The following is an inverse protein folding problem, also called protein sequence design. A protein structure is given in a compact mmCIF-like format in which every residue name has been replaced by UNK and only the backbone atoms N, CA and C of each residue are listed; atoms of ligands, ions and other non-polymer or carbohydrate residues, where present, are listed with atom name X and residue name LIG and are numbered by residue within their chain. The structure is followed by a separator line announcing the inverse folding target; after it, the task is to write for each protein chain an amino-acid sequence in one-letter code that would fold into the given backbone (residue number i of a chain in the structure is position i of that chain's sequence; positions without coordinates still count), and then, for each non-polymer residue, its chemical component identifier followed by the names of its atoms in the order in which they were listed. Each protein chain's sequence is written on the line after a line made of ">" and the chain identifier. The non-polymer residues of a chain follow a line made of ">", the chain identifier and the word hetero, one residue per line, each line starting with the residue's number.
data_IF_500130265534
#
_entry.id   IF_500130265534
#
_cell.length_a   1.000
_cell.length_b   1.000
_cell.length_c   1.000
_cell.angle_alpha   90.00
_cell.angle_beta   90.00
_cell.angle_gamma   90.00
#
_symmetry.space_group_name_H-M   'P 1'
#
loop_
_entity.id
_entity.type
_entity.pdbx_description
1 polymer ?
#
# COMPACT_ATOMS: atom_id res chain seq x y z
N UNK A 1 50.42 -5.49 -49.80
CA UNK A 1 50.04 -6.24 -50.60
C UNK A 1 48.70 -6.67 -50.45
N UNK A 2 47.04 -6.83 -50.19
CA UNK A 2 46.36 -7.47 -50.49
C UNK A 2 45.27 -6.47 -50.03
N UNK A 3 44.18 -6.48 -51.59
CA UNK A 3 43.11 -5.74 -51.78
C UNK A 3 41.96 -6.01 -51.02
N UNK A 4 40.94 -5.40 -50.97
CA UNK A 4 39.52 -5.56 -50.11
C UNK A 4 38.32 -6.66 -50.72
N UNK A 5 38.09 -7.00 -49.89
CA UNK A 5 36.58 -7.41 -50.56
C UNK A 5 35.42 -7.01 -50.32
N UNK A 6 34.03 -7.20 -51.15
CA UNK A 6 32.79 -6.10 -51.49
C UNK A 6 31.94 -6.83 -50.32
N UNK A 7 30.38 -5.63 -50.18
CA UNK A 7 29.67 -6.06 -49.65
C UNK A 7 28.70 -7.13 -50.38
N UNK A 8 28.02 -7.89 -49.41
CA UNK A 8 26.76 -8.36 -49.71
C UNK A 8 26.07 -7.68 -49.74
N UNK A 9 24.70 -7.73 -50.83
CA UNK A 9 24.09 -7.03 -51.28
C UNK A 9 22.44 -7.48 -50.23
N UNK A 10 21.54 -6.93 -49.57
CA UNK A 10 20.36 -6.99 -49.33
C UNK A 10 19.31 -7.97 -50.01
N UNK A 11 19.09 -8.67 -49.46
CA UNK A 11 18.27 -9.63 -50.22
C UNK A 11 16.42 -8.95 -49.32
N UNK A 12 15.64 -8.49 -50.12
CA UNK A 12 14.24 -8.06 -49.74
C UNK A 12 13.35 -9.88 -50.01
N UNK A 13 13.05 -9.63 -48.43
CA UNK A 13 12.51 -11.12 -48.32
C UNK A 13 10.62 -10.47 -48.67
N UNK A 14 10.01 -11.12 -49.22
CA UNK A 14 8.46 -10.65 -49.85
C UNK A 14 7.73 -11.38 -48.63
N UNK A 15 6.72 -11.01 -48.09
CA UNK A 15 6.18 -10.93 -47.07
C UNK A 15 4.72 -11.68 -47.51
N UNK A 16 4.20 -12.23 -47.58
CA UNK A 16 3.20 -13.33 -47.90
C UNK A 16 2.20 -13.30 -47.08
N UNK A 17 1.08 -12.80 -47.81
CA UNK A 17 -0.09 -12.30 -46.86
C UNK A 17 -0.65 -13.78 -46.07
N UNK A 18 -1.07 -13.64 -45.07
CA UNK A 18 -1.82 -14.51 -44.06
C UNK A 18 -3.04 -14.82 -44.44
N UNK A 19 -3.97 -15.72 -44.42
CA UNK A 19 -5.72 -16.06 -44.88
C UNK A 19 -6.21 -15.33 -43.79
N UNK A 20 -7.12 -14.29 -43.84
CA UNK A 20 -8.11 -14.73 -43.14
C UNK A 20 -8.93 -15.49 -42.02
N UNK A 21 -8.75 -16.66 -41.16
CA UNK A 21 -10.08 -17.10 -40.97
C UNK A 21 -10.90 -16.23 -39.69
N UNK A 22 -12.15 -16.11 -40.45
CA UNK A 22 -13.54 -15.63 -39.82
C UNK A 22 -13.46 -16.55 -38.21
N UNK A 23 -14.37 -15.49 -37.53
CA UNK A 23 -14.31 -16.28 -36.17
C UNK A 23 -15.24 -16.98 -35.28
N UNK A 24 -14.64 -17.73 -34.34
CA UNK A 24 -15.76 -18.71 -34.08
C UNK A 24 -15.38 -18.45 -32.10
N UNK A 25 -16.40 -17.43 -31.96
CA UNK A 25 -16.21 -16.86 -31.00
C UNK A 25 -16.17 -18.16 -29.50
N UNK A 26 -15.16 -18.36 -28.88
CA UNK A 26 -15.32 -19.62 -27.62
C UNK A 26 -15.74 -18.68 -26.90
N UNK A 27 -16.84 -19.18 -26.11
CA UNK A 27 -17.36 -18.89 -24.56
C UNK A 27 -17.06 -17.86 -24.09
N UNK A 28 -16.73 -17.33 -23.04
CA UNK A 28 -16.48 -17.13 -22.02
C UNK A 28 -15.87 -17.75 -20.88
N UNK A 29 -14.86 -18.27 -20.49
CA UNK A 29 -15.08 -19.11 -19.54
C UNK A 29 -15.83 -18.77 -18.09
N UNK A 30 -16.33 -19.41 -17.10
CA UNK A 30 -17.12 -19.18 -16.46
C UNK A 30 -16.59 -18.27 -15.46
N UNK A 31 -17.15 -17.05 -14.90
CA UNK A 31 -16.55 -16.31 -13.87
C UNK A 31 -16.71 -17.15 -12.60
N UNK A 32 -15.58 -17.64 -12.80
CA UNK A 32 -15.14 -18.05 -10.93
C UNK A 32 -15.01 -17.15 -10.19
N UNK A 33 -16.26 -16.79 -9.26
CA UNK A 33 -16.02 -16.30 -7.80
C UNK A 33 -14.78 -16.26 -7.34
N UNK A 34 -14.30 -15.02 -7.23
CA UNK A 34 -12.85 -14.60 -6.24
C UNK A 34 -12.35 -15.78 -5.07
N UNK A 35 -13.75 -16.13 -4.42
CA UNK A 35 -13.86 -16.65 -3.10
C UNK A 35 -13.38 -18.17 -3.60
N UNK A 36 -13.10 -18.54 -4.76
CA UNK A 36 -12.87 -20.31 -4.50
C UNK A 36 -11.35 -20.24 -4.93
N UNK A 37 -10.46 -19.02 -5.47
CA UNK A 37 -9.23 -19.32 -5.67
C UNK A 37 -8.80 -19.16 -4.90
N UNK A 38 -8.68 -18.36 -3.80
CA UNK A 38 -8.04 -18.38 -2.37
C UNK A 38 -8.37 -20.00 -1.35
N UNK A 39 -9.64 -20.29 -2.26
CA UNK A 39 -9.19 -21.57 -0.60
C UNK A 39 -8.67 -22.59 -1.10
N UNK A 40 -8.16 -22.82 -2.41
CA UNK A 40 -6.65 -24.00 -2.36
C UNK A 40 -5.34 -23.33 -2.65
N UNK A 41 -5.51 -22.20 -2.52
CA UNK A 41 -3.75 -21.77 -2.11
C UNK A 41 -3.42 -21.97 -0.96
N UNK A 42 -4.30 -21.97 0.10
CA UNK A 42 -4.00 -22.05 1.13
C UNK A 42 -3.36 -23.21 2.01
N UNK A 43 -3.86 -24.36 1.25
CA UNK A 43 -3.16 -26.07 1.74
C UNK A 43 -1.62 -26.20 1.77
N UNK A 44 -1.18 -25.06 0.35
CA UNK A 44 -0.14 -25.53 0.19
C UNK A 44 1.28 -24.52 0.87
N UNK A 45 0.93 -23.68 1.72
CA UNK A 45 1.60 -23.13 2.13
C UNK A 45 2.27 -23.50 3.70
N UNK A 46 2.14 -24.21 4.00
CA UNK A 46 2.31 -25.03 5.69
C UNK A 46 3.73 -25.76 5.65
N UNK A 47 4.48 -25.75 4.19
CA UNK A 47 6.27 -25.82 4.08
C UNK A 47 6.81 -24.52 3.90
N UNK A 48 6.07 -23.28 3.54
CA UNK A 48 6.84 -21.87 3.61
C UNK A 48 6.22 -20.96 5.44
N UNK A 49 5.11 -21.89 5.89
CA UNK A 49 4.97 -21.12 7.06
C UNK A 49 5.66 -21.57 8.05
N UNK A 50 5.91 -23.17 8.05
CA UNK A 50 6.79 -24.11 9.10
C UNK A 50 8.85 -23.60 8.96
N UNK A 51 9.02 -22.76 7.58
CA UNK A 51 10.12 -22.80 7.63
C UNK A 51 10.57 -21.10 7.78
N UNK A 52 9.03 -20.47 7.98
CA UNK A 52 9.43 -19.10 9.27
C UNK A 52 9.78 -18.70 10.17
N UNK A 53 9.02 -20.19 10.97
CA UNK A 53 8.97 -20.33 12.15
C UNK A 53 9.96 -20.80 13.00
N UNK A 54 11.08 -21.29 11.73
CA UNK A 54 12.63 -21.55 12.43
C UNK A 54 13.66 -19.90 12.07
N UNK A 55 12.92 -19.12 11.53
CA UNK A 55 13.64 -17.99 11.91
C UNK A 55 13.36 -17.27 12.78
N UNK A 56 14.44 -16.93 13.63
CA UNK A 56 14.02 -15.70 15.21
C UNK A 56 13.79 -14.47 14.32
N UNK A 57 12.92 -14.04 14.43
CA UNK A 57 12.96 -12.76 14.32
C UNK A 57 13.39 -11.67 14.77
N UNK A 58 14.49 -11.02 14.60
CA UNK A 58 15.87 -10.77 15.50
C UNK A 58 15.03 -9.60 15.85
N UNK A 59 14.13 -8.97 16.01
CA UNK A 59 13.39 -7.99 16.02
C UNK A 59 11.95 -7.94 17.18
N UNK A 60 11.62 -8.67 17.28
CA UNK A 60 10.48 -9.60 18.01
C UNK A 60 11.27 -9.60 19.14
N UNK A 61 10.34 -9.47 20.86
CA UNK A 61 10.99 -9.65 22.01
C UNK A 61 10.59 -11.42 22.29
N UNK A 62 11.14 -11.99 22.92
CA UNK A 62 10.95 -13.03 23.34
C UNK A 62 9.16 -13.21 23.53
N UNK A 63 9.03 -12.24 24.15
CA UNK A 63 7.14 -12.15 24.64
C UNK A 63 6.47 -12.09 23.53
N UNK A 64 6.72 -11.43 22.41
CA UNK A 64 6.47 -11.20 21.22
C UNK A 64 6.19 -12.41 20.41
N UNK A 65 7.04 -13.29 19.87
CA UNK A 65 7.00 -14.51 19.37
C UNK A 65 6.33 -15.78 20.02
N UNK A 66 6.00 -15.87 21.66
CA UNK A 66 5.39 -16.41 22.31
C UNK A 66 3.73 -15.95 21.89
N UNK A 67 2.94 -14.75 21.52
CA UNK A 67 2.10 -14.56 21.26
C UNK A 67 1.64 -14.98 20.13
N UNK A 68 2.72 -14.64 19.22
CA UNK A 68 2.53 -15.42 17.82
C UNK A 68 1.80 -16.78 17.66
N UNK A 69 2.70 -17.47 18.74
CA UNK A 69 2.66 -18.88 18.46
C UNK A 69 1.13 -19.04 18.98
N UNK A 70 0.94 -18.18 20.09
CA UNK A 70 -1.05 -18.78 20.63
C UNK A 70 -1.65 -18.18 19.77
N UNK A 71 -1.37 -17.47 18.25
CA UNK A 71 -2.02 -16.51 17.57
C UNK A 71 -2.11 -17.33 16.11
N UNK A 72 -1.71 -18.41 16.16
CA UNK A 72 -1.45 -19.44 15.01
C UNK A 72 -2.62 -20.03 14.91
N UNK A 73 -3.07 -20.47 13.58
CA UNK A 73 -4.48 -20.81 13.35
C UNK A 73 -4.34 -22.13 13.94
N UNK A 74 -5.36 -22.69 14.42
CA UNK A 74 -5.70 -23.91 15.37
C UNK A 74 -7.14 -24.54 14.15
N UNK A 75 -6.72 -25.68 13.38
CA UNK A 75 -8.31 -26.01 12.98
C UNK A 75 -9.14 -26.10 13.33
N UNK A 76 -9.21 -25.67 14.83
CA UNK A 76 -10.82 -25.31 15.70
C UNK A 76 -11.30 -23.89 15.47
N UNK A 77 -10.75 -23.37 14.69
CA UNK A 77 -10.63 -22.15 14.71
C UNK A 77 -11.79 -21.86 13.24
N UNK A 78 -11.77 -23.03 12.51
CA UNK A 78 -12.79 -22.94 10.97
C UNK A 78 -13.82 -23.12 11.47
N UNK A 79 -15.44 -22.44 11.93
CA UNK A 79 -16.63 -22.69 11.87
C UNK A 79 -16.85 -23.12 10.56
N UNK A 80 -17.14 -24.01 10.26
CA UNK A 80 -17.80 -24.88 9.54
C UNK A 80 -19.89 -25.00 9.19
N UNK A 81 -19.84 -23.75 8.56
CA UNK A 81 -21.26 -23.91 8.60
C UNK A 81 -22.01 -25.31 8.04
N UNK A 82 -23.40 -25.38 8.60
CA UNK A 82 -23.98 -26.41 8.06
C UNK A 82 -24.53 -26.11 6.70
N UNK A 83 -24.45 -26.68 5.54
CA UNK A 83 -25.41 -26.45 4.47
C UNK A 83 -26.81 -25.64 4.52
N UNK A 84 -27.68 -26.38 5.77
CA UNK A 84 -28.92 -25.25 5.84
C UNK A 84 -28.40 -24.03 6.26
N UNK A 85 -27.76 -23.56 7.37
CA UNK A 85 -26.82 -22.21 7.68
C UNK A 85 -26.49 -21.55 6.90
N UNK A 86 -25.87 -22.43 5.74
CA UNK A 86 -25.20 -21.33 4.21
C UNK A 86 -26.42 -21.02 3.56
N UNK A 87 -27.62 -21.68 3.45
CA UNK A 87 -28.72 -21.53 2.71
C UNK A 87 -29.62 -20.31 3.09
N UNK A 88 -29.74 -20.34 5.03
CA UNK A 88 -30.58 -19.54 5.71
C UNK A 88 -29.77 -17.79 5.11
N UNK A 89 -28.15 -17.82 5.45
CA UNK A 89 -27.63 -16.54 4.71
C UNK A 89 -27.80 -16.13 3.85
N UNK A 90 -27.67 -16.90 2.55
CA UNK A 90 -28.11 -16.57 1.05
C UNK A 90 -29.58 -16.97 1.18
N UNK A 91 -30.71 -16.97 1.65
CA UNK A 91 -32.17 -16.37 1.81
C UNK A 91 -31.89 -15.00 2.34
N UNK A 92 -31.21 -15.20 3.51
CA UNK A 92 -31.19 -13.03 3.96
C UNK A 92 -30.48 -12.51 2.74
N UNK A 93 -29.58 -12.50 2.55
CA UNK A 93 -29.11 -11.78 1.46
C UNK A 93 -29.67 -11.26 0.26
N UNK A 94 -30.67 -12.81 -0.45
CA UNK A 94 -31.66 -12.18 -1.17
C UNK A 94 -32.87 -11.65 -0.66
N UNK A 95 -32.75 -11.80 0.07
CA UNK A 95 -34.16 -10.93 0.74
C UNK A 95 -34.17 -9.35 0.91
N UNK A 96 -32.94 -8.94 1.62
CA UNK A 96 -31.96 -7.73 1.70
C UNK A 96 -32.04 -7.21 0.16
N UNK A 97 -31.64 -7.95 -0.68
CA UNK A 97 -31.90 -7.65 -2.53
C UNK A 97 -33.08 -7.31 -2.85
N UNK A 98 -34.11 -8.18 -2.70
CA UNK A 98 -35.01 -8.17 -2.74
C UNK A 98 -36.01 -6.72 -2.38
N UNK A 99 -36.06 -6.39 -1.00
CA UNK A 99 -36.58 -5.05 -0.48
C UNK A 99 -35.61 -3.77 -1.05
N UNK A 100 -34.33 -4.12 -1.23
CA UNK A 100 -33.81 -2.83 -2.28
C UNK A 100 -34.40 -2.47 -3.70
N UNK A 101 -34.54 -3.34 -4.22
CA UNK A 101 -35.17 -3.27 -5.68
C UNK A 101 -36.71 -2.79 -5.38
N UNK A 102 -37.50 -3.66 -4.41
CA UNK A 102 -38.86 -3.12 -3.98
C UNK A 102 -38.63 -1.66 -3.85
N UNK A 103 -37.62 -0.56 -3.19
CA UNK A 103 -37.74 0.69 -2.73
C UNK A 103 -36.92 1.52 -3.96
N UNK A 104 -36.44 0.76 -4.82
CA UNK A 104 -35.98 1.52 -5.87
C UNK A 104 -37.30 1.60 -6.73
N UNK A 105 -37.92 0.34 -7.25
CA UNK A 105 -39.00 0.59 -7.82
C UNK A 105 -40.48 1.49 -7.20
N UNK A 106 -40.25 1.80 -6.16
CA UNK A 106 -41.54 2.41 -5.35
C UNK A 106 -41.05 3.78 -5.79
N UNK A 107 -39.97 4.43 -5.54
CA UNK A 107 -39.20 5.74 -5.90
C UNK A 107 -39.54 6.04 -7.38
N UNK A 108 -39.25 5.14 -8.34
CA UNK A 108 -39.15 5.21 -9.93
C UNK A 108 -40.93 6.08 -10.26
N UNK A 109 -41.94 5.00 -9.11
CA UNK A 109 -43.50 5.77 -9.30
C UNK A 109 -43.61 7.00 -8.54
N UNK A 110 -42.71 7.22 -7.87
CA UNK A 110 -42.87 8.78 -7.13
C UNK A 110 -42.15 10.03 -7.78
N UNK A 111 -41.48 9.62 -8.37
CA UNK A 111 -40.66 10.73 -9.24
C UNK A 111 -41.10 11.10 -10.83
N UNK A 112 -42.67 10.28 -11.12
CA UNK A 112 -43.43 10.78 -12.03
C UNK A 112 -44.29 12.09 -11.70
N UNK A 113 -44.59 12.67 -10.33
CA UNK A 113 -45.58 13.77 -9.76
C UNK A 113 -44.66 15.50 -10.07
N UNK A 114 -44.97 16.13 -11.15
CA UNK A 114 -44.11 17.16 -11.61
C UNK A 114 -44.71 18.58 -11.28
N UNK A 115 -44.01 18.36 -9.57
CA UNK A 115 -43.61 19.85 -9.03
C UNK A 115 -42.54 19.93 -9.34
N UNK A 116 -42.04 21.16 -8.56
CA UNK A 116 -40.52 21.95 -9.01
C UNK A 116 -39.55 21.72 -8.90
N UNK A 117 -38.33 21.07 -9.66
CA UNK A 117 -37.47 20.29 -9.56
C UNK A 117 -36.42 20.66 -8.11
N UNK A 118 -36.27 22.18 -8.28
CA UNK A 118 -35.32 22.21 -7.34
C UNK A 118 -35.45 22.19 -6.04
N UNK A 119 -36.51 22.53 -5.25
CA UNK A 119 -37.20 22.37 -4.34
C UNK A 119 -37.51 20.87 -3.51
N UNK A 120 -38.02 20.32 -4.58
CA UNK A 120 -38.05 18.48 -4.53
C UNK A 120 -36.71 18.03 -4.25
N UNK A 121 -35.86 18.33 -5.07
CA UNK A 121 -34.43 18.15 -4.42
C UNK A 121 -33.76 18.10 -3.44
N UNK A 122 -34.05 19.63 -2.88
CA UNK A 122 -33.31 19.64 -1.76
C UNK A 122 -34.23 18.94 -0.41
N UNK A 123 -35.66 18.81 -0.68
CA UNK A 123 -36.29 18.11 -0.17
C UNK A 123 -35.65 16.10 0.38
N UNK A 124 -35.93 16.22 -0.64
CA UNK A 124 -35.24 14.55 -1.22
C UNK A 124 -33.96 14.37 -0.44
N UNK A 125 -33.22 15.22 -0.99
CA UNK A 125 -31.45 15.11 -0.05
C UNK A 125 -31.75 15.15 1.06
N UNK A 126 -32.50 16.16 1.79
CA UNK A 126 -32.67 15.91 3.42
C UNK A 126 -33.24 14.47 4.04
N UNK A 127 -34.27 14.17 3.27
CA UNK A 127 -34.78 12.88 3.59
C UNK A 127 -34.16 11.83 3.54
N UNK A 128 -33.41 11.97 2.30
CA UNK A 128 -32.29 10.65 1.98
C UNK A 128 -31.20 10.76 3.07
N UNK A 129 -30.63 11.93 3.71
CA UNK A 129 -29.25 11.60 4.53
C UNK A 129 -30.02 11.42 6.07
N UNK A 130 -31.00 12.04 6.37
CA UNK A 130 -31.92 11.02 7.23
C UNK A 130 -32.52 9.60 7.36
N UNK A 131 -33.17 9.06 5.88
CA UNK A 131 -33.12 7.98 5.86
C UNK A 131 -31.67 7.15 6.16
N UNK A 132 -30.79 7.55 5.70
CA UNK A 132 -29.67 6.86 5.73
C UNK A 132 -28.79 6.77 7.08
N UNK A 133 -28.82 8.06 7.66
CA UNK A 133 -28.77 8.19 9.13
C UNK A 133 -29.63 7.36 10.33
N UNK A 134 -30.51 7.07 9.69
CA UNK A 134 -31.56 6.49 10.50
C UNK A 134 -31.33 4.56 10.26
N UNK A 135 -31.02 4.47 8.94
CA UNK A 135 -30.74 3.10 8.72
C UNK A 135 -29.77 2.73 9.34
N UNK A 136 -28.47 3.38 9.43
CA UNK A 136 -27.04 3.19 9.40
C UNK A 136 -27.03 2.38 10.54
N UNK A 137 -27.69 3.93 11.62
CA UNK A 137 -27.73 4.02 13.29
C UNK A 137 -28.52 2.20 13.62
N UNK A 138 -30.09 2.17 12.52
CA UNK A 138 -30.81 0.73 13.14
C UNK A 138 -29.89 -0.49 12.56
N UNK A 139 -29.17 -0.91 11.58
CA UNK A 139 -28.34 -1.54 11.35
C UNK A 139 -27.19 -1.60 12.02
N UNK A 140 -26.11 -1.05 12.92
CA UNK A 140 -25.53 -0.77 13.95
C UNK A 140 -26.03 -1.35 15.21
N UNK A 141 -27.49 -1.00 15.48
CA UNK A 141 -28.18 -1.34 16.65
C UNK A 141 -28.04 -3.03 16.74
N UNK A 142 -28.67 -3.29 15.62
CA UNK A 142 -28.95 -4.61 15.17
C UNK A 142 -27.91 -5.41 15.32
N UNK A 143 -26.63 -5.02 14.98
CA UNK A 143 -25.83 -6.11 14.52
C UNK A 143 -24.70 -5.74 15.38
N UNK A 144 -25.08 -5.00 16.47
CA UNK A 144 -24.09 -4.90 17.88
C UNK A 144 -25.11 -6.13 18.76
N UNK A 145 -26.52 -5.96 19.15
CA UNK A 145 -27.42 -6.89 19.51
C UNK A 145 -27.35 -8.51 18.90
N UNK A 146 -27.06 -8.38 17.40
CA UNK A 146 -26.51 -9.74 17.35
C UNK A 146 -25.15 -10.06 17.51
N UNK A 147 -24.16 -9.73 17.85
CA UNK A 147 -23.03 -9.79 18.16
C UNK A 147 -22.87 -9.49 19.85
N UNK A 148 -23.32 -8.76 20.22
CA UNK A 148 -22.87 -8.81 22.13
C UNK A 148 -23.04 -10.00 22.37
N UNK A 149 -24.92 -10.46 22.74
CA UNK A 149 -25.80 -11.21 23.30
C UNK A 149 -24.65 -12.64 23.13
N UNK A 150 -24.73 -13.46 21.95
CA UNK A 150 -23.75 -14.60 22.29
C UNK A 150 -22.41 -14.20 22.79
N UNK A 151 -21.77 -13.61 22.67
CA UNK A 151 -20.51 -13.14 23.21
C UNK A 151 -20.48 -13.29 24.96
N UNK A 152 -21.48 -12.46 25.41
CA UNK A 152 -21.92 -12.28 26.80
C UNK A 152 -22.36 -13.59 27.14
N UNK A 153 -22.96 -14.37 26.12
CA UNK A 153 -23.39 -15.80 26.88
C UNK A 153 -22.27 -16.94 26.80
N UNK A 154 -21.64 -16.71 25.74
CA UNK A 154 -20.53 -17.35 25.37
C UNK A 154 -19.37 -17.21 26.71
N UNK A 155 -19.18 -16.12 26.95
CA UNK A 155 -17.81 -15.45 28.11
C UNK A 155 -18.59 -15.55 29.75
N UNK A 156 -19.81 -15.50 29.86
CA UNK A 156 -19.93 -14.94 31.00
C UNK A 156 -21.39 -15.94 31.54
N UNK A 157 -22.17 -16.63 30.63
CA UNK A 157 -23.19 -17.48 31.10
C UNK A 157 -22.67 -19.13 30.60
N UNK A 158 -23.09 -20.33 31.21
CA UNK A 158 -23.08 -21.62 30.45
C UNK A 158 -23.26 -21.72 28.99
N UNK A 159 -22.48 -21.66 28.31
CA UNK A 159 -22.59 -21.89 26.89
C UNK A 159 -23.55 -22.81 26.80
N UNK A 160 -24.93 -22.66 26.36
CA UNK A 160 -25.86 -23.52 26.46
C UNK A 160 -25.85 -24.33 25.13
N UNK A 161 -26.01 -23.86 24.14
CA UNK A 161 -25.64 -24.31 22.75
C UNK A 161 -24.31 -24.90 22.27
N UNK A 162 -23.59 -25.82 21.02
CA UNK A 162 -22.19 -26.24 20.70
C UNK A 162 -21.58 -24.93 20.02
N UNK A 163 -22.49 -23.91 19.35
CA UNK A 163 -21.87 -22.60 18.85
C UNK A 163 -21.33 -21.80 19.51
N UNK A 164 -22.22 -21.44 20.93
CA UNK A 164 -21.69 -20.70 21.88
C UNK A 164 -20.65 -21.04 22.48
N UNK A 165 -20.25 -22.37 22.62
CA UNK A 165 -19.00 -22.84 22.87
C UNK A 165 -17.90 -22.69 22.41
N UNK A 166 -18.54 -22.71 20.84
CA UNK A 166 -17.30 -22.39 20.11
C UNK A 166 -16.63 -21.21 19.84
N UNK A 167 -17.61 -20.49 20.17
CA UNK A 167 -17.28 -18.94 20.10
C UNK A 167 -16.35 -18.38 21.42
N UNK A 168 -16.70 -19.27 22.53
CA UNK A 168 -15.43 -19.03 23.31
C UNK A 168 -14.17 -18.50 23.31
N UNK A 169 -13.47 -20.19 22.38
CA UNK A 169 -12.26 -20.02 21.62
C UNK A 169 -11.98 -19.15 20.76
N UNK A 170 -12.97 -18.73 20.21
CA UNK A 170 -12.86 -17.69 18.99
C UNK A 170 -12.56 -16.04 19.98
N UNK A 171 -13.07 -15.63 20.76
CA UNK A 171 -13.68 -14.80 21.51
C UNK A 171 -11.88 -14.89 22.25
N UNK A 172 -11.58 -15.56 22.58
CA UNK A 172 -10.38 -15.49 23.42
C UNK A 172 -8.66 -15.57 22.47
N UNK A 173 -8.76 -16.19 21.38
CA UNK A 173 -7.81 -16.12 20.73
C UNK A 173 -8.08 -14.68 19.21
N UNK A 174 -9.05 -13.85 19.43
CA UNK A 174 -9.38 -12.46 19.25
C UNK A 174 -8.27 -11.81 20.33
N UNK A 175 -8.88 -11.84 21.29
CA UNK A 175 -8.30 -11.71 22.71
C UNK A 175 -6.72 -10.89 22.50
N UNK A 176 -6.39 -12.34 22.26
CA UNK A 176 -5.01 -12.57 21.91
C UNK A 176 -4.36 -12.23 20.85
N UNK A 177 -4.97 -11.85 19.84
CA UNK A 177 -4.49 -11.02 18.78
C UNK A 177 -4.56 -9.45 18.95
N UNK A 178 -5.65 -9.34 19.25
CA UNK A 178 -5.72 -7.74 19.98
C UNK A 178 -4.27 -7.39 21.01
N UNK A 179 -4.15 -8.17 21.75
CA UNK A 179 -2.93 -8.33 22.54
C UNK A 179 -1.54 -8.29 21.78
N UNK A 180 -1.68 -9.02 20.77
CA UNK A 180 -0.40 -9.18 20.00
C UNK A 180 -0.32 -8.02 18.81
N UNK A 181 -1.57 -7.67 18.56
CA UNK A 181 -1.42 -6.11 17.84
C UNK A 181 -1.46 -5.14 18.31
N UNK A 182 -2.04 -4.86 19.67
CA UNK A 182 -1.41 -3.81 20.43
C UNK A 182 0.23 -3.13 20.86
N UNK A 183 0.47 -4.65 21.22
CA UNK A 183 2.21 -4.74 21.03
C UNK A 183 3.46 -4.46 19.90
N UNK A 184 2.92 -5.26 19.03
CA UNK A 184 3.49 -4.92 17.61
C UNK A 184 3.05 -3.47 17.27
N UNK A 185 2.25 -2.80 17.23
CA UNK A 185 1.72 -1.57 16.78
C UNK A 185 2.58 -0.59 17.92
N UNK A 186 2.71 -1.20 19.11
CA UNK A 186 3.57 0.07 20.21
C UNK A 186 4.62 0.05 19.28
N UNK A 187 5.63 -1.09 19.61
CA UNK A 187 7.09 -1.57 18.67
C UNK A 187 7.07 -1.04 17.67
N UNK A 188 5.98 -0.36 16.76
CA UNK A 188 6.42 -0.11 15.38
C UNK A 188 6.50 1.54 15.21
N UNK A 189 5.76 1.95 16.31
CA UNK A 189 5.55 3.99 16.83
C UNK A 189 6.66 3.93 17.58
N UNK A 190 7.40 3.07 18.35
CA UNK A 190 8.60 3.35 18.72
C UNK A 190 9.93 2.83 17.73
N UNK A 191 9.79 1.99 16.80
CA UNK A 191 10.67 2.69 15.49
C UNK A 191 10.70 3.44 14.91
N UNK A 192 9.52 4.06 14.64
CA UNK A 192 9.20 5.31 14.09
C UNK A 192 9.68 6.20 14.48
N UNK A 193 9.36 6.79 15.65
CA UNK A 193 10.11 7.70 16.61
C UNK A 193 11.70 7.53 16.61
N UNK A 194 12.18 6.55 16.93
CA UNK A 194 13.51 6.21 16.33
C UNK A 194 14.06 6.93 15.02
N UNK A 195 13.81 6.27 14.23
CA UNK A 195 13.69 6.58 12.89
C UNK A 195 13.65 8.10 12.29
N UNK A 196 12.46 8.72 12.62
CA UNK A 196 12.45 10.55 12.59
C UNK A 196 13.75 10.75 14.06
N UNK A 197 13.71 10.56 14.96
CA UNK A 197 14.71 11.27 15.53
C UNK A 197 16.14 10.96 15.13
N UNK A 198 16.04 9.63 14.36
CA UNK A 198 17.72 9.75 13.79
C UNK A 198 17.57 10.50 12.71
N UNK A 199 17.05 10.52 11.63
CA UNK A 199 17.08 11.59 10.58
C UNK A 199 17.05 12.90 10.86
N UNK A 200 15.99 13.60 12.13
CA UNK A 200 16.79 14.95 12.36
C UNK A 200 17.77 15.07 12.73
N UNK A 201 18.74 13.78 13.37
CA UNK A 201 19.92 14.20 13.48
C UNK A 201 21.27 13.72 12.71
N UNK A 202 20.55 13.13 11.59
CA UNK A 202 21.25 13.14 10.38
C UNK A 202 21.28 14.32 9.39
N UNK A 203 19.92 15.08 9.03
CA UNK A 203 19.92 16.46 8.74
C UNK A 203 20.26 17.57 9.54
N UNK A 204 20.73 17.35 11.46
CA UNK A 204 21.41 18.38 11.95
C UNK A 204 23.06 18.09 11.38
N UNK A 205 23.59 16.57 11.47
CA UNK A 205 24.55 16.76 11.43
C UNK A 205 25.11 17.07 9.95
N UNK A 206 24.10 16.88 8.79
CA UNK A 206 24.75 17.81 6.98
C UNK A 206 24.49 18.94 7.25
N UNK A 207 23.80 19.29 7.98
CA UNK A 207 23.87 21.15 7.56
C UNK A 207 25.01 21.46 8.49
N UNK A 208 25.69 21.07 9.26
CA UNK A 208 27.26 21.32 10.44
C UNK A 208 28.13 20.95 9.51
N UNK A 209 28.05 19.77 8.46
CA UNK A 209 29.17 19.39 7.71
C UNK A 209 28.79 20.40 6.60
N UNK A 210 28.25 20.80 6.60
CA UNK A 210 28.14 21.92 5.01
C UNK A 210 28.52 23.05 5.59
N UNK A 211 28.65 23.85 6.63
CA UNK A 211 28.95 24.74 7.45
C UNK A 211 30.43 24.51 7.64
N UNK A 212 30.83 23.81 7.99
CA UNK A 212 32.53 23.56 8.25
C UNK A 212 33.18 23.48 6.70
N UNK A 213 32.18 22.58 5.54
CA UNK A 213 32.87 23.04 4.63
C UNK A 213 33.03 24.00 4.17
N UNK A 214 31.93 25.08 4.06
CA UNK A 214 32.39 26.48 3.49
C UNK A 214 33.11 27.03 4.60
N UNK A 215 33.68 26.91 5.73
CA UNK A 215 34.43 27.62 6.72
C UNK A 215 35.97 26.91 5.95
N UNK A 216 36.07 25.66 5.46
CA UNK A 216 37.31 25.39 5.23
C UNK A 216 37.03 26.52 3.97
N UNK A 217 36.37 25.94 3.00
CA UNK A 217 36.45 26.13 1.33
C UNK A 217 37.48 27.85 1.61
N UNK A 218 36.79 28.70 2.81
CA UNK A 218 36.64 30.41 2.96
C UNK A 218 37.86 30.56 3.41
N UNK A 219 38.30 29.60 3.79
CA UNK A 219 40.21 29.37 5.09
C UNK A 219 41.33 29.21 3.78
N UNK A 220 40.89 28.11 2.96
CA UNK A 220 41.42 27.61 1.70
C UNK A 220 41.18 28.55 0.63
N UNK A 221 40.37 29.39 0.43
CA UNK A 221 40.34 30.74 -0.55
C UNK A 221 41.28 31.44 -0.59
N UNK A 222 41.50 32.31 0.55
CA UNK A 222 42.78 33.23 1.25
C UNK A 222 43.93 32.34 0.81
N UNK A 223 43.87 31.24 1.24
CA UNK A 223 45.04 30.31 0.84
C UNK A 223 45.56 29.93 -0.65
N UNK A 224 44.79 30.02 -1.32
CA UNK A 224 45.16 29.52 -2.43
C UNK A 224 46.35 29.81 -3.34
N UNK A 225 47.53 30.10 -2.82
CA UNK A 225 48.92 30.03 -2.71
C UNK A 225 49.06 28.51 -2.87
N UNK A 226 48.94 27.96 -2.04
CA UNK A 226 49.59 26.47 -2.03
C UNK A 226 49.16 25.74 -3.09
N UNK A 227 48.10 25.85 -4.32
CA UNK A 227 48.51 25.23 -5.49
C UNK A 227 49.86 25.75 -6.45
N UNK A 228 50.23 26.80 -6.25
CA UNK A 228 50.99 27.26 -6.79
C UNK A 228 52.47 26.54 -5.94
N UNK A 229 52.46 26.48 -4.90
CA UNK A 229 53.49 25.76 -4.10
C UNK A 229 53.53 23.42 -3.91
N UNK A 230 53.02 23.58 -4.53
CA UNK A 230 52.61 22.08 -4.77
C UNK A 230 53.80 21.82 -5.67
N UNK A 231 54.78 21.46 -5.53
CA UNK A 231 55.34 21.00 -6.54
C UNK A 231 55.66 19.51 -7.42
N UNK A 232 55.04 19.00 -6.20
CA UNK A 232 54.77 17.26 -6.19
C UNK A 232 54.08 16.42 -6.87
N UNK A 233 54.09 15.85 -8.34
CA UNK A 233 53.68 15.22 -9.47
C UNK A 233 52.96 14.68 -8.66
N UNK A 234 52.92 13.72 -8.00
CA UNK A 234 52.03 12.79 -7.49
C UNK A 234 50.76 12.94 -7.16
N UNK A 235 50.95 14.28 -6.36
CA UNK A 235 49.59 15.02 -5.45
C UNK A 235 48.76 15.37 -6.77
N UNK A 236 49.72 16.47 -7.85
CA UNK A 236 48.87 17.05 -8.76
C UNK A 236 48.05 15.80 -9.44
N UNK A 237 48.57 14.56 -9.85
CA UNK A 237 47.99 14.03 -10.69
C UNK A 237 46.71 13.13 -9.59
N UNK A 238 46.97 13.49 -8.49
CA UNK A 238 45.47 12.58 -7.49
C UNK A 238 44.67 13.74 -7.39
N UNK A 239 44.90 15.02 -7.34
CA UNK A 239 43.77 16.45 -7.15
C UNK A 239 43.15 16.27 -8.46
N UNK A 240 44.15 15.95 -10.10
CA UNK A 240 43.13 15.73 -11.08
C UNK A 240 42.16 14.70 -11.17
N UNK A 241 42.46 13.54 -10.60
CA UNK A 241 41.16 12.88 -11.18
C UNK A 241 40.32 12.92 -9.71
N UNK A 242 40.73 13.19 -8.52
CA UNK A 242 39.43 13.82 -7.59
C UNK A 242 38.44 15.01 -8.70
N UNK A 243 39.35 15.84 -8.93
CA UNK A 243 37.87 16.81 -9.80
C UNK A 243 37.31 16.04 -10.88
N UNK A 244 37.82 15.11 -11.61
CA UNK A 244 37.11 14.27 -12.38
C UNK A 244 36.08 13.51 -11.94
N UNK A 245 36.16 12.88 -10.63
CA UNK A 245 35.24 11.84 -9.47
C UNK A 245 34.04 13.18 -9.90
N UNK A 246 34.90 14.06 -9.41
CA UNK A 246 33.69 15.24 -8.68
C UNK A 246 32.87 16.11 -10.11
N UNK A 247 33.20 16.67 -11.04
CA UNK A 247 32.59 16.16 -12.08
C UNK A 247 31.52 15.20 -12.54
N UNK A 248 31.91 13.70 -12.27
CA UNK A 248 31.11 12.73 -12.64
C UNK A 248 29.96 12.84 -11.94
N UNK A 249 30.03 13.20 -10.50
CA UNK A 249 29.39 13.14 -9.00
C UNK A 249 28.59 14.21 -9.62
N UNK A 250 28.61 15.11 -9.84
CA UNK A 250 28.17 16.41 -10.30
C UNK A 250 27.21 16.00 -11.18
N UNK A 251 27.52 15.15 -12.46
CA UNK A 251 26.70 15.15 -13.46
C UNK A 251 25.32 13.51 -13.01
N UNK A 252 26.26 12.89 -12.36
CA UNK A 252 25.10 12.20 -11.90
C UNK A 252 24.36 12.87 -10.80
N UNK A 253 24.54 13.67 -10.11
CA UNK A 253 23.14 14.64 -9.20
C UNK A 253 22.70 15.06 -10.27
N UNK A 254 22.82 15.96 -11.18
CA UNK A 254 22.20 17.12 -12.18
C UNK A 254 21.04 15.88 -12.95
N UNK A 255 21.62 14.35 -13.32
CA UNK A 255 20.78 13.71 -14.03
C UNK A 255 19.27 13.20 -13.23
N UNK A 256 19.54 12.69 -11.86
CA UNK A 256 18.94 12.74 -10.62
C UNK A 256 18.30 13.54 -10.42
N UNK A 257 18.42 15.08 -10.21
CA UNK A 257 17.38 16.18 -9.72
C UNK A 257 16.69 16.23 -11.00
N UNK A 258 17.19 16.53 -12.43
CA UNK A 258 15.94 16.18 -13.56
C UNK A 258 15.01 15.31 -13.42
N UNK A 259 15.32 13.91 -12.90
CA UNK A 259 14.55 12.43 -13.27
C UNK A 259 13.75 12.77 -11.98
N UNK A 260 13.94 13.44 -10.59
CA UNK A 260 13.10 13.66 -9.40
C UNK A 260 12.22 15.06 -9.98
N UNK A 261 12.35 15.79 -10.46
CA UNK A 261 12.05 17.15 -10.71
C UNK A 261 10.88 16.41 -11.87
N UNK A 262 11.08 16.29 -12.74
CA UNK A 262 10.07 15.04 -14.01
C UNK A 262 8.88 14.20 -13.57
N UNK A 263 9.41 13.39 -12.40
CA UNK A 263 8.49 12.55 -11.51
C UNK A 263 7.47 13.46 -10.71
N UNK A 264 8.08 14.29 -10.07
CA UNK A 264 6.83 15.67 -9.47
C UNK A 264 6.00 16.07 -10.37
N UNK A 265 6.43 16.50 -11.41
CA UNK A 265 5.51 17.25 -12.37
C UNK A 265 4.66 16.41 -12.95
N UNK A 266 5.19 14.93 -12.79
CA UNK A 266 4.14 13.73 -13.88
C UNK A 266 3.47 13.18 -12.74
N UNK A 267 3.82 13.09 -11.70
CA UNK A 267 2.55 12.78 -10.56
C UNK A 267 1.59 13.19 -10.43
N UNK A 268 1.34 14.65 -10.60
CA UNK A 268 -0.13 15.35 -10.62
C UNK A 268 -0.37 15.78 -9.38
N UNK A 269 0.94 15.99 -8.85
CA UNK A 269 0.96 16.55 -6.97
C UNK A 269 0.32 18.48 -7.77
N UNK A 270 -0.30 18.70 -6.75
CA UNK A 270 -0.04 20.22 -6.54
C UNK A 270 1.45 20.95 -6.25
N UNK A 271 2.63 21.31 -7.39
CA UNK A 271 3.52 21.21 -6.54
C UNK A 271 3.70 22.95 -7.33
N UNK A 272 2.87 23.57 -7.39
CA UNK A 272 3.28 25.11 -7.89
C UNK A 272 2.68 25.67 -6.56
N UNK A 273 2.17 25.28 -5.26
CA UNK A 273 1.67 25.60 -4.05
C UNK A 273 2.73 25.29 -3.14
N UNK A 274 3.67 24.40 -3.29
CA UNK A 274 4.51 23.94 -2.27
C UNK A 274 5.81 25.22 -2.45
N UNK A 275 6.58 26.04 -2.09
CA UNK A 275 7.74 26.59 -1.98
C UNK A 275 9.16 25.45 -2.80
N UNK A 276 8.95 24.72 -1.90
CA UNK A 276 9.91 23.59 -1.97
C UNK A 276 10.08 22.82 -3.39
N UNK A 277 8.71 22.50 -3.82
CA UNK A 277 8.79 21.67 -4.71
C UNK A 277 8.96 22.51 -5.90
N UNK A 278 8.43 23.69 -5.81
CA UNK A 278 8.65 24.59 -6.81
C UNK A 278 10.17 24.91 -6.76
N UNK A 279 10.94 25.40 -6.11
CA UNK A 279 12.42 25.57 -6.14
C UNK A 279 13.06 24.45 -6.93
N UNK A 280 12.26 23.15 -6.01
CA UNK A 280 12.96 22.28 -7.16
C UNK A 280 12.97 21.98 -8.90
N UNK A 281 11.59 22.22 -8.90
CA UNK A 281 11.27 21.93 -10.48
C UNK A 281 11.42 23.75 -11.23
N UNK A 282 11.11 24.51 -10.96
CA UNK A 282 11.87 25.69 -11.52
C UNK A 282 12.80 26.24 -11.34
N UNK A 283 13.76 25.67 -10.26
CA UNK A 283 15.16 26.00 -10.47
C UNK A 283 15.82 27.62 -10.10
N UNK A 284 15.17 28.10 -9.25
CA UNK A 284 15.52 29.21 -9.25
C UNK A 284 16.89 29.58 -8.24
N UNK A 285 17.85 28.71 -8.28
CA UNK A 285 18.82 28.81 -7.55
C UNK A 285 20.30 28.70 -8.32
N UNK A 286 20.61 29.26 -9.57
CA UNK A 286 21.67 29.40 -10.35
C UNK A 286 21.48 30.75 -10.75
N UNK A 287 22.16 31.78 -10.16
CA UNK A 287 22.73 33.22 -9.79
C UNK A 287 23.90 32.93 -8.90
#
# INVERSE_FOLDING_TARGET
>A
MRVPKPPVRLRTMKVAPRPHVAGEALPPPPVLSSYHQMRLRSRDLRPWLQNMASHSLPHLQSGEVTLLDYSADDSRDVVTLSDKETLILQLYNQVQEQQLEKAFLEQELELCSGADPEEQLAIAERELLEARSTYTVRRKAILTILMTEPILKAVHLKAATPAEKALLYLVNRRDVLALAHENLASAHDLVMRQLSSLEIKNLQINRENQELVRQLLELTKEDSSWREKLKDPALLSQLASFETDFKARKAQWETMKSIASAVVVSSGLNWADDDMLRALVLDESDD
#
